data_IF_170092099923
#
_entry.id   IF_170092099923
#
_cell.length_a   1.000
_cell.length_b   1.000
_cell.length_c   1.000
_cell.angle_alpha   90.00
_cell.angle_beta   90.00
_cell.angle_gamma   90.00
#
_symmetry.space_group_name_H-M   'P 1'
#
loop_
_entity.id
_entity.type
_entity.pdbx_description
1 polymer ?
#
# COMPACT_ATOMS: atom_id res chain seq x y z
N UNK A 1 -17.90 -75.98 -1.04
CA UNK A 1 -19.00 -74.74 -1.08
C UNK A 1 -20.11 -75.05 -1.85
N UNK A 2 -21.49 -75.09 -1.59
CA UNK A 2 -22.12 -74.84 -2.37
C UNK A 2 -22.93 -74.01 -3.95
N UNK A 3 -23.22 -74.18 -4.70
CA UNK A 3 -23.77 -73.23 -5.66
C UNK A 3 -24.59 -71.98 -4.82
N UNK A 4 -25.33 -72.74 -4.28
CA UNK A 4 -26.19 -71.58 -3.63
C UNK A 4 -24.93 -70.56 -2.51
N UNK A 5 -24.23 -70.67 -2.09
CA UNK A 5 -23.15 -69.77 -1.30
C UNK A 5 -22.40 -69.09 -2.29
N UNK A 6 -21.57 -69.63 -3.05
CA UNK A 6 -21.57 -68.60 -4.25
C UNK A 6 -22.26 -67.78 -5.30
N UNK A 7 -23.38 -68.22 -5.25
CA UNK A 7 -24.57 -66.55 -5.46
C UNK A 7 -25.04 -66.01 -4.78
N UNK A 8 -24.41 -66.19 -3.12
CA UNK A 8 -25.18 -65.34 -2.08
C UNK A 8 -24.30 -64.39 -2.08
N UNK A 9 -22.82 -64.97 -1.85
CA UNK A 9 -21.67 -63.81 -1.87
C UNK A 9 -21.28 -62.96 -3.36
N UNK A 10 -21.92 -63.35 -4.39
CA UNK A 10 -21.73 -62.52 -5.63
C UNK A 10 -23.29 -61.51 -5.59
N UNK A 11 -24.47 -61.62 -4.77
CA UNK A 11 -25.33 -60.89 -4.50
C UNK A 11 -24.89 -60.07 -3.38
N UNK A 12 -24.30 -60.36 -2.29
CA UNK A 12 -23.92 -59.66 -1.40
C UNK A 12 -22.36 -58.37 -2.45
N UNK A 13 -21.41 -58.82 -2.76
CA UNK A 13 -20.88 -58.66 -3.50
C UNK A 13 -21.81 -57.41 -4.42
N UNK A 14 -23.04 -57.42 -5.09
CA UNK A 14 -23.21 -56.67 -5.95
C UNK A 14 -24.47 -55.20 -4.91
N UNK A 15 -24.25 -56.02 -3.90
CA UNK A 15 -25.38 -54.91 -2.73
C UNK A 15 -24.62 -54.16 -2.44
N UNK A 16 -23.10 -54.53 -2.07
CA UNK A 16 -22.42 -53.57 -1.12
C UNK A 16 -21.75 -52.77 -2.55
N UNK A 17 -21.14 -53.11 -4.22
CA UNK A 17 -20.82 -52.13 -4.81
C UNK A 17 -21.72 -50.99 -5.06
N UNK A 18 -23.58 -51.37 -5.10
CA UNK A 18 -24.46 -50.58 -5.14
C UNK A 18 -24.69 -49.47 -4.20
N UNK A 19 -24.67 -50.01 -3.29
CA UNK A 19 -24.40 -48.78 -1.78
C UNK A 19 -23.37 -48.29 -1.80
N UNK A 20 -22.48 -48.31 -2.20
CA UNK A 20 -21.11 -47.28 -2.04
C UNK A 20 -21.21 -46.45 -3.43
N UNK A 21 -21.75 -46.99 -4.36
CA UNK A 21 -22.06 -46.01 -5.61
C UNK A 21 -23.03 -44.79 -5.23
N UNK A 22 -23.98 -45.04 -4.44
CA UNK A 22 -25.11 -44.31 -3.80
C UNK A 22 -24.19 -43.30 -2.45
N UNK A 23 -23.18 -43.81 -2.36
CA UNK A 23 -22.97 -42.92 -1.04
C UNK A 23 -22.12 -41.86 -1.68
N UNK A 24 -21.08 -42.20 -2.69
CA UNK A 24 -20.32 -41.41 -3.74
C UNK A 24 -21.29 -40.60 -4.45
N UNK A 25 -22.51 -40.83 -5.04
CA UNK A 25 -23.40 -39.62 -5.54
C UNK A 25 -24.05 -38.69 -4.60
N UNK A 26 -24.13 -39.23 -3.56
CA UNK A 26 -24.40 -38.48 -2.13
C UNK A 26 -23.45 -37.73 -2.13
N UNK A 27 -22.47 -38.25 -1.78
CA UNK A 27 -20.93 -36.97 -1.44
C UNK A 27 -20.64 -35.86 -2.44
N UNK A 28 -21.17 -36.43 -3.92
CA UNK A 28 -21.00 -35.86 -5.00
C UNK A 28 -22.14 -34.64 -4.60
N UNK A 29 -22.93 -35.16 -4.71
CA UNK A 29 -24.29 -33.82 -3.92
C UNK A 29 -23.97 -33.36 -3.13
N UNK A 30 -23.73 -33.32 -2.26
CA UNK A 30 -22.72 -32.38 -0.65
C UNK A 30 -21.53 -31.65 -1.42
N UNK A 31 -20.71 -32.38 -1.79
CA UNK A 31 -19.78 -31.31 -2.13
C UNK A 31 -20.50 -30.31 -3.83
N UNK A 32 -21.00 -30.86 -4.40
CA UNK A 32 -21.88 -30.23 -4.91
C UNK A 32 -22.65 -29.15 -4.38
N UNK A 33 -23.59 -29.23 -3.19
CA UNK A 33 -24.04 -28.14 -2.68
C UNK A 33 -23.38 -27.26 -1.67
N UNK A 34 -22.23 -27.76 -1.40
CA UNK A 34 -20.96 -26.86 -0.91
C UNK A 34 -19.89 -25.91 -1.75
N UNK A 35 -20.32 -26.55 -3.25
CA UNK A 35 -19.66 -25.91 -4.55
C UNK A 35 -20.43 -24.12 -4.28
N UNK A 36 -20.00 -23.56 -3.41
CA UNK A 36 -19.95 -21.90 -3.52
C UNK A 36 -20.13 -21.51 -4.98
N UNK A 37 -21.24 -21.02 -5.36
CA UNK A 37 -21.85 -20.67 -6.55
C UNK A 37 -21.21 -20.08 -7.24
N UNK A 38 -21.19 -20.07 -8.31
CA UNK A 38 -20.75 -18.69 -9.91
C UNK A 38 -20.56 -17.46 -9.49
N UNK A 39 -22.01 -17.12 -9.28
CA UNK A 39 -22.49 -16.10 -8.89
C UNK A 39 -22.34 -15.37 -7.04
N UNK A 40 -21.93 -16.26 -6.58
CA UNK A 40 -21.57 -16.09 -4.97
C UNK A 40 -20.14 -15.52 -4.53
N UNK A 41 -19.59 -16.54 -5.74
CA UNK A 41 -18.01 -16.22 -5.58
C UNK A 41 -17.31 -14.81 -6.52
N UNK A 42 -18.56 -14.37 -7.90
CA UNK A 42 -18.73 -13.28 -8.57
C UNK A 42 -18.89 -12.16 -7.38
N UNK A 43 -20.04 -12.38 -6.82
CA UNK A 43 -20.04 -11.00 -5.57
C UNK A 43 -19.04 -10.92 -4.89
N UNK A 44 -18.56 -12.12 -4.09
CA UNK A 44 -17.95 -12.00 -3.28
C UNK A 44 -16.26 -11.40 -3.77
N UNK A 45 -15.66 -11.60 -5.08
CA UNK A 45 -14.47 -10.76 -6.03
C UNK A 45 -14.90 -9.66 -6.00
N UNK A 46 -16.30 -8.90 -6.72
CA UNK A 46 -16.77 -7.20 -6.20
C UNK A 46 -16.49 -6.96 -4.97
N UNK A 47 -17.21 -7.78 -4.44
CA UNK A 47 -16.73 -7.22 -2.57
C UNK A 47 -15.57 -6.51 -1.76
N UNK A 48 -14.52 -7.49 -2.67
CA UNK A 48 -13.22 -7.83 -1.82
C UNK A 48 -12.57 -6.73 -3.18
N UNK A 49 -12.63 -6.65 -4.24
CA UNK A 49 -12.11 -5.21 -5.21
C UNK A 49 -12.82 -3.94 -4.37
N UNK A 50 -13.79 -3.85 -3.89
CA UNK A 50 -14.56 -2.41 -3.29
C UNK A 50 -14.08 -2.33 -1.64
N UNK A 51 -13.06 -3.15 -1.52
CA UNK A 51 -12.59 -2.79 0.00
C UNK A 51 -11.14 -2.91 -0.42
N UNK A 52 -9.92 -3.30 -1.44
CA UNK A 52 -9.08 -2.64 -1.69
C UNK A 52 -9.05 -1.25 -2.21
N UNK A 53 -10.36 -0.67 -2.73
CA UNK A 53 -9.99 0.40 -3.14
C UNK A 53 -10.78 1.62 -1.89
N UNK A 54 -11.15 0.85 -0.98
CA UNK A 54 -11.65 1.85 0.06
C UNK A 54 -9.95 1.66 1.32
N UNK A 55 -8.96 0.45 1.29
CA UNK A 55 -7.68 0.64 1.81
C UNK A 55 -7.26 1.35 0.93
N UNK A 56 -6.70 1.29 -0.04
CA UNK A 56 -6.52 2.61 -0.81
C UNK A 56 -6.08 3.93 -1.13
N UNK A 57 -7.70 4.27 -0.46
CA UNK A 57 -8.32 5.38 -0.48
C UNK A 57 -7.88 5.63 0.71
N UNK A 58 -7.88 5.50 1.47
CA UNK A 58 -7.68 5.26 3.01
C UNK A 58 -6.02 5.85 2.95
N UNK A 59 -5.08 5.16 2.81
CA UNK A 59 -4.18 5.36 2.47
C UNK A 59 -3.34 6.56 2.10
N UNK A 60 -3.96 6.87 1.09
CA UNK A 60 -3.92 8.04 0.00
C UNK A 60 -4.40 9.70 0.86
N UNK A 61 -5.53 9.50 1.70
CA UNK A 61 -5.85 10.29 3.13
C UNK A 61 -4.64 10.16 4.04
N UNK A 62 -4.05 9.34 4.37
CA UNK A 62 -3.35 9.36 5.48
C UNK A 62 -2.00 10.07 5.16
N UNK A 63 -1.75 10.02 3.94
CA UNK A 63 -0.57 10.06 2.83
C UNK A 63 -0.77 11.51 2.99
N UNK A 64 -1.55 11.91 2.10
CA UNK A 64 -1.82 13.66 2.23
C UNK A 64 -1.96 14.02 3.63
N UNK A 65 -2.87 13.22 4.92
CA UNK A 65 -2.82 14.09 6.25
C UNK A 65 -1.68 14.50 6.64
N UNK A 66 -0.15 13.47 6.56
CA UNK A 66 0.72 13.43 7.03
C UNK A 66 1.61 14.43 6.65
N UNK A 67 1.51 14.70 4.80
CA UNK A 67 1.96 15.68 4.37
C UNK A 67 1.52 17.26 4.39
N UNK A 68 0.01 17.48 4.93
CA UNK A 68 -0.30 18.64 4.99
C UNK A 68 -0.31 19.22 6.27
N UNK A 69 0.07 18.25 6.93
CA UNK A 69 0.71 18.96 8.49
C UNK A 69 2.23 19.24 8.23
N UNK A 70 3.11 18.50 7.85
CA UNK A 70 4.59 18.61 7.76
C UNK A 70 4.76 19.44 6.48
N UNK A 71 4.88 18.93 5.47
CA UNK A 71 5.45 19.54 4.18
C UNK A 71 4.88 20.54 3.91
N UNK A 72 3.31 21.02 4.35
CA UNK A 72 2.61 22.57 3.57
C UNK A 72 2.79 23.09 4.81
N UNK A 73 2.47 23.00 5.83
CA UNK A 73 2.43 23.85 6.70
C UNK A 73 3.17 24.22 7.44
N UNK A 74 3.92 23.37 7.95
CA UNK A 74 5.19 23.48 8.68
C UNK A 74 6.17 23.33 7.88
N UNK A 75 6.27 23.33 6.87
CA UNK A 75 7.28 23.50 5.53
C UNK A 75 7.65 24.64 5.35
N UNK A 76 5.97 25.38 4.60
CA UNK A 76 5.90 27.14 4.85
C UNK A 76 6.28 27.38 5.87
N UNK A 77 5.68 27.09 7.02
CA UNK A 77 5.83 28.18 8.25
C UNK A 77 7.67 28.05 8.39
N UNK A 78 8.35 26.96 8.64
CA UNK A 78 9.79 26.74 7.93
C UNK A 78 10.59 28.02 7.23
N UNK A 79 9.88 27.92 5.42
CA UNK A 79 10.14 28.70 4.55
C UNK A 79 10.04 29.98 4.72
N UNK A 80 8.97 30.29 5.69
CA UNK A 80 8.64 32.13 5.72
C UNK A 80 9.56 32.47 6.40
N UNK A 81 9.90 31.75 7.87
CA UNK A 81 10.50 32.13 8.76
C UNK A 81 12.42 31.94 8.40
N UNK A 82 12.57 31.30 7.41
CA UNK A 82 13.74 31.22 6.92
C UNK A 82 14.39 32.57 6.34
N UNK A 83 13.62 32.61 5.35
CA UNK A 83 13.59 34.03 4.18
C UNK A 83 12.81 35.24 4.77
N UNK A 84 12.27 35.39 5.71
CA UNK A 84 12.12 36.56 6.36
C UNK A 84 13.00 36.97 7.64
N UNK A 85 14.43 35.92 7.26
CA UNK A 85 15.31 36.55 8.67
C UNK A 85 15.00 36.09 10.04
N UNK A 86 13.79 35.44 10.14
CA UNK A 86 13.87 35.21 12.11
C UNK A 86 14.12 34.15 12.63
N UNK A 87 14.77 33.22 11.68
CA UNK A 87 16.07 32.44 12.57
C UNK A 87 17.01 32.63 12.93
N UNK A 88 17.56 32.99 13.83
CA UNK A 88 19.19 33.34 13.92
C UNK A 88 19.94 31.94 14.20
N UNK A 89 20.96 32.26 14.08
CA UNK A 89 22.32 30.94 14.11
C UNK A 89 23.31 31.29 14.93
N UNK A 90 23.04 32.80 14.93
CA UNK A 90 24.41 33.55 15.57
C UNK A 90 23.95 34.92 15.67
N UNK A 91 24.58 35.50 16.59
CA UNK A 91 24.63 36.98 16.39
C UNK A 91 23.78 37.73 15.46
N UNK A 92 24.56 37.46 13.73
CA UNK A 92 24.60 38.18 13.18
C UNK A 92 24.58 37.64 12.04
N UNK A 93 24.03 36.21 12.34
CA UNK A 93 23.91 34.94 10.82
C UNK A 93 22.47 34.62 11.32
N UNK A 94 21.70 34.43 10.12
CA UNK A 94 20.57 33.99 9.96
C UNK A 94 20.43 32.24 9.27
N UNK A 95 19.88 31.96 9.19
CA UNK A 95 19.56 30.32 8.39
C UNK A 95 19.65 30.83 7.07
N UNK A 96 20.54 29.73 6.33
CA UNK A 96 20.74 29.90 5.24
C UNK A 96 19.64 29.93 3.86
N UNK A 97 19.18 30.76 3.22
CA UNK A 97 18.11 30.79 2.23
C UNK A 97 17.73 28.98 1.87
N UNK A 98 18.91 28.75 1.42
CA UNK A 98 18.81 27.37 0.78
C UNK A 98 18.16 26.06 1.69
N UNK A 99 18.00 26.22 3.12
CA UNK A 99 17.13 25.18 3.56
C UNK A 99 15.51 25.44 2.82
N UNK A 100 15.39 26.69 3.23
CA UNK A 100 13.92 27.07 2.36
C UNK A 100 13.12 27.01 1.35
N UNK A 101 14.53 26.94 0.52
CA UNK A 101 14.54 26.24 -0.89
C UNK A 101 14.46 24.57 -1.20
N UNK A 102 15.54 23.86 -0.22
CA UNK A 102 14.99 22.87 -0.07
C UNK A 102 13.60 22.33 0.55
N UNK A 103 12.83 23.20 1.11
CA UNK A 103 11.21 22.19 1.68
C UNK A 103 10.57 22.82 1.00
N UNK A 104 10.74 24.15 0.12
CA UNK A 104 9.48 24.68 -0.51
C UNK A 104 9.42 23.21 -1.62
N UNK A 105 11.01 23.77 -2.24
CA UNK A 105 10.90 22.83 -3.89
C UNK A 105 10.57 20.96 -3.12
N UNK A 106 11.17 20.60 -2.31
CA UNK A 106 11.23 19.25 -1.87
C UNK A 106 9.42 19.28 -1.30
N UNK A 107 8.77 19.88 -0.63
CA UNK A 107 6.88 19.62 -0.85
C UNK A 107 6.60 20.24 -1.88
N UNK A 108 6.97 20.85 -2.88
CA UNK A 108 6.27 21.18 -4.21
C UNK A 108 6.05 19.81 -5.13
N UNK A 109 7.30 19.16 -5.34
CA UNK A 109 7.85 17.73 -6.00
C UNK A 109 6.73 16.67 -4.58
N UNK A 110 6.64 16.47 -3.63
CA UNK A 110 5.57 15.69 -3.01
C UNK A 110 4.44 15.53 -3.29
N UNK A 111 4.22 17.11 -3.07
CA UNK A 111 2.84 17.17 -3.96
C UNK A 111 2.38 17.05 -4.74
N UNK A 112 3.02 17.43 -6.05
CA UNK A 112 2.65 16.77 -7.51
C UNK A 112 2.90 15.33 -7.50
N UNK A 113 3.51 14.73 -6.56
CA UNK A 113 3.35 13.37 -6.31
C UNK A 113 2.56 12.31 -5.50
N UNK A 114 1.83 12.91 -4.92
CA UNK A 114 0.63 12.82 -4.26
C UNK A 114 -0.29 13.11 -5.03
N UNK A 115 -0.84 13.68 -5.79
CA UNK A 115 -1.79 14.15 -6.78
C UNK A 115 -1.65 12.97 -8.28
N UNK A 116 -0.45 12.21 -8.27
CA UNK A 116 0.18 11.35 -9.47
C UNK A 116 -0.46 10.05 -8.18
N UNK A 117 -0.18 9.78 -6.86
CA UNK A 117 -1.01 8.74 -6.17
C UNK A 117 -2.92 8.74 -6.93
N UNK A 118 -3.14 9.66 -6.03
CA UNK A 118 -4.79 9.92 -6.68
C UNK A 118 -4.93 9.44 -7.96
N UNK A 119 -4.38 9.97 -9.54
CA UNK A 119 -4.69 8.83 -10.74
C UNK A 119 -4.05 7.97 -10.69
N UNK A 120 -3.66 7.17 -9.87
CA UNK A 120 -3.19 5.45 -9.67
C UNK A 120 -1.56 5.73 -10.41
N UNK A 121 -0.77 6.35 -10.79
CA UNK A 121 0.37 6.13 -10.96
C UNK A 121 1.11 5.82 -10.46
N UNK A 122 1.23 4.77 -9.25
CA UNK A 122 1.70 4.73 -8.18
C UNK A 122 3.23 4.59 -8.01
N UNK A 123 4.16 4.26 -9.43
CA UNK A 123 5.23 3.96 -9.23
C UNK A 123 5.98 5.48 -9.58
N UNK A 124 5.23 6.43 -10.43
CA UNK A 124 5.25 7.87 -10.60
C UNK A 124 5.47 8.36 -8.89
N UNK A 125 4.43 8.43 -8.84
CA UNK A 125 3.85 8.85 -7.35
C UNK A 125 4.86 8.73 -6.55
N UNK A 126 5.60 7.26 -5.83
CA UNK A 126 6.58 6.88 -5.34
C UNK A 126 7.91 7.39 -5.48
N UNK A 127 8.18 7.27 -6.77
CA UNK A 127 9.64 8.19 -7.05
C UNK A 127 9.49 9.63 -6.65
N UNK A 128 8.31 10.59 -6.80
CA UNK A 128 8.82 11.93 -6.92
C UNK A 128 8.40 11.94 -5.14
N UNK A 129 7.57 11.23 -4.24
CA UNK A 129 7.75 11.35 -2.35
C UNK A 129 8.60 11.10 -2.32
N UNK A 130 9.79 9.83 -2.48
CA UNK A 130 11.19 9.53 -2.49
C UNK A 130 11.92 10.86 -2.64
N UNK A 131 12.07 11.33 -3.79
CA UNK A 131 12.89 12.56 -4.30
C UNK A 131 12.39 13.48 -3.78
N UNK A 132 11.17 13.80 -3.15
CA UNK A 132 11.24 15.16 -2.66
C UNK A 132 10.94 14.89 -1.12
N UNK A 133 10.75 14.12 -0.24
CA UNK A 133 10.97 14.01 0.24
C UNK A 133 12.55 13.74 0.75
N UNK A 134 13.56 13.39 -0.09
CA UNK A 134 14.75 13.70 0.63
C UNK A 134 15.27 15.10 0.53
N UNK A 135 15.25 15.95 -0.67
CA UNK A 135 15.06 17.38 -1.07
C UNK A 135 15.23 18.15 0.45
N UNK A 136 13.59 17.75 0.82
CA UNK A 136 12.63 18.46 2.51
C UNK A 136 13.37 18.27 3.40
N UNK A 137 13.84 16.80 3.41
CA UNK A 137 14.36 16.32 4.81
C UNK A 137 16.22 16.13 4.48
N UNK A 138 16.85 17.21 3.52
CA UNK A 138 18.23 17.97 3.75
C UNK A 138 17.60 18.95 4.36
N UNK A 139 17.23 19.82 4.06
CA UNK A 139 16.89 21.19 4.58
C UNK A 139 16.61 21.20 6.07
N UNK A 140 15.42 20.33 6.24
CA UNK A 140 15.05 20.06 8.06
C UNK A 140 16.30 19.45 8.83
N UNK A 141 17.01 18.25 8.47
CA UNK A 141 18.34 17.63 8.95
C UNK A 141 19.08 18.90 9.43
N UNK A 142 19.78 19.91 8.56
CA UNK A 142 20.73 20.91 8.57
C UNK A 142 19.85 21.65 9.28
N UNK A 143 18.64 22.17 9.66
CA UNK A 143 18.01 23.31 10.46
C UNK A 143 17.95 22.73 11.93
N UNK A 144 17.88 21.37 12.36
CA UNK A 144 17.24 20.71 13.08
C UNK A 144 18.87 20.17 14.15
N UNK A 145 20.09 19.92 13.28
CA UNK A 145 21.00 19.88 13.52
C UNK A 145 21.68 21.10 14.24
N UNK A 146 21.63 22.12 13.51
CA UNK A 146 22.07 23.56 13.68
C UNK A 146 21.24 23.93 15.23
N UNK A 147 20.04 23.53 14.93
CA UNK A 147 18.99 23.68 16.82
C UNK A 147 19.47 23.03 17.71
N UNK A 148 19.54 21.98 17.39
CA UNK A 148 20.45 21.05 18.38
C UNK A 148 21.59 21.65 18.96
N UNK A 149 22.71 21.68 17.97
CA UNK A 149 24.10 22.70 18.58
C UNK A 149 23.75 23.70 19.52
N UNK A 150 23.04 24.45 19.41
CA UNK A 150 22.40 25.52 19.73
C UNK A 150 22.25 25.73 21.62
N UNK A 151 21.09 24.26 21.27
CA UNK A 151 21.05 23.56 22.55
C UNK A 151 21.73 22.91 23.99
N UNK A 152 22.63 22.19 23.06
CA UNK A 152 23.86 22.24 23.80
C UNK A 152 24.83 22.86 24.14
N UNK A 153 25.01 24.32 23.62
CA UNK A 153 26.49 24.96 23.78
C UNK A 153 25.54 26.50 24.58
N UNK A 154 24.24 26.58 24.68
CA UNK A 154 23.98 27.55 25.39
C UNK A 154 22.86 27.73 26.36
N UNK A 155 22.77 28.12 27.42
CA UNK A 155 21.85 28.10 28.61
C UNK A 155 20.48 28.02 27.97
N UNK A 156 19.44 26.93 28.27
CA UNK A 156 17.91 27.20 27.17
C UNK A 156 17.47 26.97 28.72
N UNK A 157 16.37 27.77 28.55
CA UNK A 157 15.44 28.18 29.85
C UNK A 157 14.48 26.47 29.90
N UNK A 158 14.00 25.84 31.07
CA UNK A 158 13.81 24.76 31.40
C UNK A 158 12.35 24.41 30.56
N UNK A 159 11.19 25.69 29.76
CA UNK A 159 10.34 25.38 29.27
C UNK A 159 10.85 24.90 27.59
N UNK A 160 11.89 25.47 27.84
CA UNK A 160 12.75 25.29 25.93
C UNK A 160 13.61 24.16 25.99
N UNK A 161 13.72 23.03 26.65
CA UNK A 161 14.25 22.09 26.93
C UNK A 161 13.41 20.92 25.78
N UNK A 162 12.30 20.72 25.45
CA UNK A 162 11.43 20.07 24.54
C UNK A 162 11.63 20.58 23.13
N UNK A 163 12.12 21.92 23.28
CA UNK A 163 11.84 22.05 21.25
C UNK A 163 12.16 21.31 20.27
N UNK A 164 13.47 20.42 20.73
CA UNK A 164 14.26 20.03 19.70
C UNK A 164 12.92 18.50 19.42
N UNK A 165 12.82 17.78 20.42
CA UNK A 165 11.49 16.94 20.21
C UNK A 165 10.16 17.52 19.35
N UNK A 166 9.66 18.56 19.73
CA UNK A 166 8.44 19.51 19.56
C UNK A 166 8.73 20.05 17.68
N UNK A 167 9.96 20.12 17.63
CA UNK A 167 10.13 20.57 15.83
C UNK A 167 10.50 19.14 15.13
N UNK A 168 10.62 17.75 15.70
CA UNK A 168 10.55 16.75 15.21
C UNK A 168 8.94 16.51 15.35
N UNK A 169 8.09 16.39 15.57
CA UNK A 169 6.77 16.11 15.60
C UNK A 169 6.15 16.99 14.36
N UNK A 170 6.83 18.24 14.06
CA UNK A 170 6.22 19.09 13.14
C UNK A 170 6.88 18.52 11.49
N UNK A 171 8.45 18.17 12.10
CA UNK A 171 8.64 17.87 10.68
C UNK A 171 9.11 16.50 10.05
N UNK A 172 8.98 15.59 10.85
CA UNK A 172 9.28 14.25 10.73
C UNK A 172 7.95 13.47 10.02
N UNK A 173 7.03 13.80 10.11
CA UNK A 173 5.70 12.98 9.87
C UNK A 173 5.43 13.12 8.10
N UNK A 174 6.86 13.72 7.71
CA UNK A 174 6.92 13.65 6.17
C UNK A 174 7.32 12.42 5.83
N UNK A 175 8.28 12.00 6.84
CA UNK A 175 8.61 10.39 6.59
C UNK A 175 7.81 8.90 6.62
N UNK A 176 6.24 9.68 7.15
CA UNK A 176 4.97 8.87 6.82
C UNK A 176 4.32 8.70 5.49
N UNK A 177 4.39 10.14 4.87
CA UNK A 177 3.97 10.02 3.54
C UNK A 177 4.91 9.19 3.16
N UNK A 178 6.21 9.23 3.35
CA UNK A 178 7.07 8.59 2.16
C UNK A 178 6.66 6.68 2.37
N UNK A 179 6.54 6.65 3.67
CA UNK A 179 5.66 4.94 4.64
C UNK A 179 5.05 4.44 3.16
N UNK A 180 3.97 5.51 3.78
CA UNK A 180 1.99 5.34 2.91
C UNK A 180 2.34 5.15 1.68
N UNK A 181 3.36 5.70 0.96
CA UNK A 181 3.59 5.84 -0.67
C UNK A 181 4.41 4.52 -0.96
N UNK A 182 5.14 3.91 -0.27
CA UNK A 182 6.02 2.67 -0.37
C UNK A 182 4.61 1.65 -0.62
N UNK A 183 3.94 1.49 0.78
CA UNK A 183 2.81 0.83 0.52
C UNK A 183 1.90 0.60 -0.60
N UNK A 184 1.35 1.86 -0.91
CA UNK A 184 0.57 2.21 -2.12
C UNK A 184 1.58 1.59 -3.26
N UNK A 185 2.93 1.31 -3.60
CA UNK A 185 3.30 1.11 -4.48
C UNK A 185 3.58 -0.77 -4.30
N UNK A 186 3.75 -1.09 -3.52
CA UNK A 186 3.80 -2.73 -3.05
C UNK A 186 2.57 -3.23 -3.07
N UNK A 187 1.23 -2.52 -2.82
CA UNK A 187 -0.35 -2.95 -3.10
C UNK A 187 -0.16 -3.16 -4.69
N UNK A 188 -0.05 -2.14 -5.26
CA UNK A 188 -0.08 -2.07 -6.61
C UNK A 188 1.12 -2.82 -7.42
N UNK A 189 2.09 -3.55 -6.86
CA UNK A 189 3.04 -4.32 -7.97
C UNK A 189 2.56 -5.86 -7.54
N UNK A 190 2.11 -5.94 -6.54
CA UNK A 190 1.25 -7.35 -6.11
C UNK A 190 -0.02 -7.60 -7.05
N UNK A 191 -0.96 -6.57 -7.28
CA UNK A 191 -2.29 -6.49 -8.03
C UNK A 191 -1.82 -6.88 -9.03
N UNK A 192 -0.88 -6.20 -9.54
CA UNK A 192 -0.37 -6.38 -11.06
C UNK A 192 0.05 -7.51 -11.28
N UNK A 193 0.90 -8.03 -10.49
CA UNK A 193 1.17 -9.21 -10.61
C UNK A 193 0.90 -10.63 -11.08
N UNK A 194 -0.69 -10.19 -10.15
CA UNK A 194 -1.68 -11.42 -9.66
C UNK A 194 -2.60 -11.01 -10.68
N UNK A 195 -2.92 -9.99 -11.78
CA UNK A 195 -3.67 -9.93 -12.56
C UNK A 195 -2.95 -10.73 -14.22
N UNK A 196 -1.96 -10.48 -14.20
CA UNK A 196 -1.01 -10.55 -15.28
C UNK A 196 -0.79 -12.18 -15.30
N UNK A 197 -0.69 -12.99 -13.87
CA UNK A 197 -0.62 -14.40 -13.80
C UNK A 197 -1.98 -15.10 -14.18
N UNK A 198 -2.77 -14.36 -13.78
CA UNK A 198 -4.29 -14.97 -14.25
C UNK A 198 -4.67 -14.45 -15.73
N UNK A 199 -4.08 -13.72 -16.44
CA UNK A 199 -4.52 -13.67 -17.84
C UNK A 199 -3.40 -14.71 -18.86
N UNK A 200 -2.09 -14.92 -17.67
CA UNK A 200 -1.33 -16.19 -18.54
C UNK A 200 -2.26 -17.18 -18.36
N UNK A 201 -2.34 -17.60 -17.38
CA UNK A 201 -3.47 -19.15 -16.73
C UNK A 201 -4.72 -18.91 -17.56
N UNK A 202 -5.41 -17.64 -17.99
CA UNK A 202 -6.32 -17.66 -19.10
C UNK A 202 -6.53 -17.94 -20.76
N UNK A 203 -5.31 -17.13 -20.82
CA UNK A 203 -4.55 -17.75 -22.31
C UNK A 203 -4.18 -19.62 -22.77
N UNK A 204 -3.38 -19.83 -21.66
CA UNK A 204 -2.77 -21.24 -21.56
C UNK A 204 -3.85 -22.34 -21.30
N UNK A 205 -4.99 -21.57 -20.70
CA UNK A 205 -6.35 -22.90 -20.69
C UNK A 205 -7.54 -22.49 -21.56
N UNK A 206 -7.18 -21.79 -22.71
CA UNK A 206 -8.08 -21.03 -23.37
C UNK A 206 -8.22 -22.31 -24.38
N UNK A 207 -9.96 -23.11 -24.92
CA UNK A 207 -10.07 -24.09 -25.79
C UNK A 207 -9.11 -23.55 -27.14
N UNK A 208 -8.32 -24.41 -27.61
CA UNK A 208 -8.02 -24.05 -29.15
C UNK A 208 -8.71 -24.21 -29.76
N UNK A 209 -8.99 -22.84 -30.09
CA UNK A 209 -10.17 -22.91 -31.54
C UNK A 209 -9.38 -24.17 -32.32
N UNK A 210 -10.21 -24.93 -32.78
CA UNK A 210 -10.15 -26.12 -33.44
C UNK A 210 -10.05 -25.56 -35.01
N UNK A 211 -9.63 -25.14 -35.43
CA UNK A 211 -9.50 -24.88 -36.92
C UNK A 211 -9.71 -26.70 -38.00
N UNK A 212 -10.96 -26.35 -37.73
CA UNK A 212 -11.56 -27.32 -38.27
C UNK A 212 -13.05 -27.23 -39.02
N UNK A 213 -12.40 -27.43 -40.55
CA UNK A 213 -13.35 -27.56 -41.89
C UNK A 213 -14.42 -26.45 -41.96
N UNK A 214 -14.10 -24.95 -42.05
CA UNK A 214 -14.86 -24.67 -43.03
C UNK A 214 -14.17 -24.74 -44.46
N UNK A 215 -14.42 -25.92 -45.21
CA UNK A 215 -14.55 -26.03 -46.72
C UNK A 215 -12.98 -26.29 -47.60
#
# INVERSE_FOLDING_TARGET
MSKKDKLKKEKEKQLNMKKLADLEELEEKEAAKHKESRGAKKLRRRAKRGYIGVWQMLLKLLMTAAFLWSGFFHGGVLAAAVLGENIYIAKDKTMPHWVAYCALAGAAVVFVAIILAFVKKYIASFIGVLAGSAVYMHGVRYMMKTLKTMMDTQYVAPDQQNMYRDYMIRYYPMMLTLLFSLILLVISIVITIRRKRREKAERDNAPVESIIGSE
#
